data_IF_585210831211
#
_entry.id   IF_585210831211
#
_cell.length_a   1.000
_cell.length_b   1.000
_cell.length_c   1.000
_cell.angle_alpha   90.00
_cell.angle_beta   90.00
_cell.angle_gamma   90.00
#
_symmetry.space_group_name_H-M   'P 1'
#
loop_
_entity.id
_entity.type
_entity.pdbx_description
1 polymer ?
#
# COMPACT_ATOMS: atom_id res chain seq x y z
N UNK A 1 -11.40 5.14 20.36
CA UNK A 1 -11.52 5.20 19.14
C UNK A 1 -10.53 4.86 18.33
N UNK A 2 -10.49 4.31 16.75
CA UNK A 2 -9.09 4.12 16.18
C UNK A 2 -9.67 4.66 14.54
N UNK A 3 -8.92 5.58 13.73
CA UNK A 3 -8.72 6.41 12.59
C UNK A 3 -8.24 4.55 11.82
N UNK A 4 -9.09 4.40 10.51
CA UNK A 4 -8.11 3.81 9.39
C UNK A 4 -8.63 4.44 8.14
N UNK A 5 -7.38 4.55 7.51
CA UNK A 5 -7.29 5.03 6.18
C UNK A 5 -6.39 4.06 5.16
N UNK A 6 -7.35 3.81 4.08
CA UNK A 6 -6.44 3.80 2.97
C UNK A 6 -6.77 4.30 1.58
N UNK A 7 -5.25 4.29 1.10
CA UNK A 7 -5.31 5.10 -0.34
C UNK A 7 -4.49 4.29 -1.87
N UNK A 8 -4.87 4.04 -2.61
CA UNK A 8 -4.45 3.38 -3.50
C UNK A 8 -4.40 4.63 -4.85
N UNK A 9 -3.38 4.39 -5.55
CA UNK A 9 -2.73 5.22 -6.63
C UNK A 9 -2.29 4.91 -7.54
N UNK A 10 -3.30 3.99 -9.12
CA UNK A 10 -2.41 3.58 -10.60
C UNK A 10 -1.81 4.90 -10.62
N UNK A 11 -1.04 4.23 -11.51
CA UNK A 11 0.10 5.04 -12.57
C UNK A 11 0.46 4.24 -14.03
N UNK A 12 0.18 4.80 -14.95
CA UNK A 12 0.81 4.72 -16.17
C UNK A 12 2.56 4.83 -15.95
N UNK A 13 3.19 3.58 -16.25
CA UNK A 13 4.89 4.35 -15.80
C UNK A 13 5.17 4.62 -17.01
N UNK A 14 5.20 3.81 -18.28
CA UNK A 14 5.67 3.89 -20.06
C UNK A 14 4.55 3.13 -20.38
N UNK A 15 4.27 3.78 -21.74
CA UNK A 15 4.07 3.22 -22.86
C UNK A 15 4.66 3.40 -24.30
N UNK A 16 5.20 2.44 -24.95
CA UNK A 16 5.64 2.34 -26.18
C UNK A 16 5.06 1.42 -27.37
N UNK A 17 4.58 2.13 -28.30
CA UNK A 17 3.65 1.35 -29.58
C UNK A 17 4.91 1.53 -30.60
N UNK A 18 4.52 0.74 -31.51
CA UNK A 18 5.49 0.92 -32.87
C UNK A 18 5.16 -0.04 -33.86
N UNK A 19 4.47 0.41 -34.40
CA UNK A 19 4.24 -0.42 -35.91
C UNK A 19 5.12 -0.42 -37.06
N UNK A 20 5.27 -1.79 -37.53
CA UNK A 20 6.49 -1.91 -38.49
C UNK A 20 5.71 -2.60 -39.95
N UNK A 21 6.07 -2.64 -40.74
CA UNK A 21 6.00 -3.37 -42.01
C UNK A 21 6.33 -4.24 -42.17
N UNK A 22 6.05 -5.62 -42.62
CA UNK A 22 6.41 -6.89 -42.13
C UNK A 22 6.42 -7.08 -44.44
N UNK A 23 7.44 -8.49 -44.75
CA UNK A 23 7.76 -8.42 -46.37
C UNK A 23 6.50 -9.02 -46.78
N UNK A 24 5.60 -9.49 -46.27
CA UNK A 24 4.35 -9.89 -46.83
C UNK A 24 3.26 -8.68 -46.75
N UNK A 25 3.56 -7.51 -46.31
CA UNK A 25 2.71 -5.96 -46.27
C UNK A 25 1.90 -5.97 -45.26
N UNK A 26 2.02 -7.16 -44.24
CA UNK A 26 0.98 -6.77 -43.46
C UNK A 26 1.62 -6.18 -41.77
N UNK A 27 1.11 -5.40 -41.17
CA UNK A 27 1.41 -4.67 -40.29
C UNK A 27 1.93 -5.72 -38.82
N UNK A 28 2.86 -5.23 -38.48
CA UNK A 28 3.31 -6.03 -37.28
C UNK A 28 2.98 -4.99 -36.16
N UNK A 29 2.49 -4.93 -34.83
CA UNK A 29 2.60 -4.32 -33.72
C UNK A 29 4.63 -4.77 -32.59
N UNK A 30 4.52 -3.58 -32.45
CA UNK A 30 5.28 -3.97 -30.77
C UNK A 30 4.88 -3.02 -30.25
N UNK A 31 4.44 -3.29 -28.91
CA UNK A 31 4.01 -2.55 -27.86
C UNK A 31 4.15 -3.34 -26.49
N UNK A 32 4.79 -2.16 -25.23
CA UNK A 32 5.07 -2.50 -24.33
C UNK A 32 4.42 -1.28 -23.80
N UNK A 33 4.08 -2.24 -22.39
CA UNK A 33 2.89 -1.49 -21.40
C UNK A 33 3.42 -1.58 -20.37
N UNK A 34 3.61 -0.63 -19.60
CA UNK A 34 3.92 -1.06 -17.95
C UNK A 34 3.33 -0.05 -16.93
N UNK A 35 2.18 -0.94 -16.00
CA UNK A 35 1.60 -0.30 -15.08
C UNK A 35 1.87 -0.43 -14.23
N UNK A 36 1.65 0.76 -12.84
CA UNK A 36 1.43 0.85 -11.67
C UNK A 36 1.00 0.90 -10.57
N UNK A 37 0.79 0.67 -9.58
CA UNK A 37 -0.39 0.68 -8.36
C UNK A 37 0.49 0.33 -7.05
N UNK A 38 0.46 1.99 -6.56
CA UNK A 38 0.85 1.98 -5.42
C UNK A 38 -0.33 2.27 -4.54
N UNK A 39 -0.30 1.22 -3.12
CA UNK A 39 -1.26 1.50 -1.88
C UNK A 39 -0.93 1.69 -0.22
N UNK A 40 -1.60 2.27 0.16
CA UNK A 40 -0.90 2.34 1.76
C UNK A 40 -2.10 2.14 2.60
N UNK A 41 -2.11 1.65 3.59
CA UNK A 41 -3.00 1.22 4.27
C UNK A 41 -2.58 1.82 5.98
N UNK A 42 -2.97 2.72 6.69
CA UNK A 42 -2.83 3.39 7.80
C UNK A 42 -3.85 3.23 8.66
N UNK A 43 -3.70 2.41 10.28
CA UNK A 43 -4.66 1.71 11.21
C UNK A 43 -3.79 2.65 12.16
N UNK A 44 -4.85 3.41 13.26
CA UNK A 44 -4.38 3.89 14.42
C UNK A 44 -5.35 3.55 15.36
N UNK A 45 -5.11 2.58 16.57
CA UNK A 45 -6.16 2.70 17.45
C UNK A 45 -5.60 3.49 18.72
N UNK A 46 -6.38 3.88 19.35
CA UNK A 46 -6.18 4.82 20.80
C UNK A 46 -7.08 4.02 21.74
N UNK A 47 -6.12 3.29 22.43
CA UNK A 47 -6.83 2.84 24.09
C UNK A 47 -6.81 3.59 24.76
N UNK A 48 -7.58 4.48 25.62
CA UNK A 48 -7.49 4.93 27.02
C UNK A 48 -7.75 4.12 27.95
N UNK A 49 -7.18 4.20 29.42
CA UNK A 49 -7.10 3.17 30.49
C UNK A 49 -6.72 4.11 31.73
N UNK A 50 -7.96 4.43 32.73
CA UNK A 50 -9.47 4.11 32.47
C UNK A 50 -10.52 4.66 31.58
N UNK A 51 -11.11 4.54 31.20
CA UNK A 51 -12.46 5.11 30.26
C UNK A 51 -12.40 6.23 30.67
N UNK A 52 -12.80 7.52 30.03
CA UNK A 52 -12.87 9.03 30.16
C UNK A 52 -14.90 8.79 30.66
N UNK A 53 -15.06 9.66 31.40
CA UNK A 53 -16.85 10.00 31.85
C UNK A 53 -17.24 10.71 30.22
N UNK A 54 -18.31 10.52 29.46
CA UNK A 54 -18.93 11.11 28.80
C UNK A 54 -19.53 12.17 28.37
N UNK A 55 -19.33 12.95 29.25
CA UNK A 55 -19.68 14.50 29.32
C UNK A 55 -18.23 15.35 29.60
N UNK A 56 -17.69 15.80 28.30
CA UNK A 56 -16.84 16.91 28.15
C UNK A 56 -17.20 17.79 29.30
N UNK A 57 -17.72 18.28 29.76
CA UNK A 57 -18.19 19.32 30.66
C UNK A 57 -18.02 18.70 32.54
N UNK A 58 -17.40 17.79 32.92
CA UNK A 58 -17.37 16.92 33.81
C UNK A 58 -15.42 16.71 33.58
N UNK A 59 -14.93 16.84 32.60
CA UNK A 59 -13.76 16.10 32.28
C UNK A 59 -12.58 17.14 33.24
N UNK A 60 -12.36 16.24 34.41
CA UNK A 60 -11.68 17.68 34.73
C UNK A 60 -10.00 17.24 34.74
N UNK A 61 -9.07 18.28 34.47
CA UNK A 61 -7.95 18.03 33.95
C UNK A 61 -6.80 16.99 35.10
N UNK A 62 -7.21 16.71 36.38
CA UNK A 62 -6.75 15.64 37.18
C UNK A 62 -7.17 13.81 36.71
N UNK A 63 -7.87 14.06 35.75
CA UNK A 63 -8.51 12.66 35.66
C UNK A 63 -7.86 12.28 34.22
N UNK A 64 -7.48 13.27 33.09
CA UNK A 64 -6.81 13.02 32.43
C UNK A 64 -5.12 12.65 32.72
N UNK A 65 -4.90 13.44 33.70
CA UNK A 65 -3.50 12.96 34.95
C UNK A 65 -3.25 11.71 35.12
N UNK A 66 -4.34 11.06 35.03
CA UNK A 66 -4.37 9.61 35.72
C UNK A 66 -4.47 8.63 34.85
N UNK A 67 -4.70 9.14 33.89
CA UNK A 67 -5.27 7.88 32.57
C UNK A 67 -3.11 7.76 32.18
N UNK A 68 -3.53 6.12 31.74
CA UNK A 68 -2.55 5.64 30.64
C UNK A 68 -3.36 5.86 29.23
N UNK A 69 -2.82 5.79 28.02
CA UNK A 69 -2.54 6.03 26.87
C UNK A 69 -2.06 5.39 26.00
N UNK A 70 -2.65 4.47 25.33
CA UNK A 70 -1.99 3.20 24.64
C UNK A 70 -2.33 3.49 22.86
N UNK A 71 -1.29 4.16 22.08
CA UNK A 71 -1.30 4.18 21.04
C UNK A 71 -0.66 3.23 20.00
N UNK A 72 -1.57 2.30 19.31
CA UNK A 72 -1.27 1.30 18.10
C UNK A 72 -1.57 2.18 16.85
N UNK A 73 -0.43 1.91 15.86
CA UNK A 73 -0.30 2.54 14.85
C UNK A 73 0.14 1.31 13.97
N UNK A 74 -0.57 0.98 12.74
CA UNK A 74 -0.08 0.28 11.78
C UNK A 74 -0.15 0.43 10.58
N UNK A 75 1.03 0.37 9.60
CA UNK A 75 0.85 1.07 8.47
C UNK A 75 1.39 -0.44 7.22
N UNK A 76 0.84 -0.09 6.32
CA UNK A 76 1.21 -1.53 5.19
C UNK A 76 0.94 -0.64 3.92
N UNK A 77 2.25 0.12 3.29
CA UNK A 77 2.52 0.34 2.11
C UNK A 77 2.67 -0.78 1.25
N UNK A 78 1.88 -0.88 -0.13
CA UNK A 78 2.18 -1.59 -1.23
C UNK A 78 2.47 -1.17 -2.44
N UNK A 79 3.12 -2.19 -3.41
CA UNK A 79 3.45 -1.26 -4.59
C UNK A 79 3.44 -2.64 -5.45
N UNK A 80 2.48 -2.59 -6.43
CA UNK A 80 2.38 -3.51 -7.68
C UNK A 80 2.56 -3.16 -9.09
N UNK A 81 3.90 -3.61 -9.81
CA UNK A 81 3.77 -3.06 -11.36
C UNK A 81 4.06 -4.78 -12.19
N UNK A 82 3.13 -4.17 -13.43
CA UNK A 82 2.72 -4.52 -13.97
C UNK A 82 3.15 -4.54 -15.49
N UNK A 83 4.15 -5.39 -16.24
CA UNK A 83 4.65 -4.96 -17.87
C UNK A 83 4.10 -5.57 -18.47
N UNK A 84 4.02 -5.81 -19.97
CA UNK A 84 3.33 -6.38 -20.91
C UNK A 84 4.47 -5.86 -22.38
N UNK A 85 4.75 -7.04 -22.76
CA UNK A 85 5.71 -6.63 -24.11
C UNK A 85 5.01 -7.66 -24.91
N UNK A 86 4.58 -6.98 -26.16
CA UNK A 86 3.59 -7.76 -27.18
C UNK A 86 4.58 -7.51 -28.66
N UNK A 87 4.72 -8.44 -29.35
CA UNK A 87 5.12 -8.17 -30.47
C UNK A 87 4.32 -9.59 -31.53
N UNK A 88 3.50 -8.56 -32.53
CA UNK A 88 2.79 -9.56 -33.40
C UNK A 88 2.08 -8.78 -34.04
N UNK A 89 1.11 -9.29 -35.02
CA UNK A 89 -0.10 -9.03 -36.22
C UNK A 89 -1.32 -9.15 -35.57
N UNK A 90 -1.51 -7.52 -35.84
CA UNK A 90 -3.28 -7.21 -35.41
C UNK A 90 -4.34 -6.52 -36.21
N UNK A 91 -4.54 -7.58 -37.22
CA UNK A 91 -5.73 -7.55 -38.37
C UNK A 91 -6.57 -7.83 -38.41
N UNK A 92 -7.70 -7.76 -38.93
CA UNK A 92 -9.05 -8.59 -39.13
C UNK A 92 -8.84 -10.07 -39.61
N UNK A 93 -7.99 -10.02 -40.76
CA UNK A 93 -7.37 -11.69 -40.99
C UNK A 93 -6.75 -12.43 -40.25
N UNK A 94 -5.29 -11.80 -39.84
CA UNK A 94 -4.84 -12.45 -38.92
C UNK A 94 -4.20 -11.89 -37.88
N UNK A 95 -4.22 -12.78 -36.72
CA UNK A 95 -3.87 -12.33 -35.40
C UNK A 95 -3.30 -13.46 -34.53
N UNK A 96 -2.00 -12.88 -34.52
CA UNK A 96 -0.97 -13.78 -34.09
C UNK A 96 0.00 -12.70 -33.28
N UNK A 97 0.41 -13.24 -31.88
CA UNK A 97 1.30 -12.29 -31.05
C UNK A 97 1.77 -13.46 -30.22
N UNK A 98 3.25 -13.05 -29.77
CA UNK A 98 3.87 -12.94 -28.39
C UNK A 98 3.87 -12.24 -27.53
N UNK A 99 3.27 -12.14 -26.16
CA UNK A 99 3.23 -11.61 -25.09
C UNK A 99 4.54 -11.71 -24.18
N UNK A 100 5.29 -11.27 -23.42
CA UNK A 100 6.18 -11.48 -22.51
C UNK A 100 5.22 -10.41 -21.27
N UNK A 101 4.99 -11.72 -20.17
CA UNK A 101 4.06 -10.73 -18.93
C UNK A 101 5.40 -10.58 -17.94
N UNK A 102 5.33 -9.34 -17.11
CA UNK A 102 6.07 -9.60 -15.97
C UNK A 102 5.44 -8.77 -14.97
N UNK A 103 5.42 -9.23 -13.88
CA UNK A 103 4.81 -8.80 -12.77
C UNK A 103 5.27 -8.55 -10.81
N UNK A 104 5.73 -7.45 -10.88
CA UNK A 104 6.20 -7.35 -9.53
C UNK A 104 5.59 -6.65 -8.29
N UNK A 105 5.35 -7.25 -7.23
CA UNK A 105 4.48 -7.13 -6.10
C UNK A 105 5.50 -6.82 -4.84
N UNK A 106 5.48 -5.16 -4.11
CA UNK A 106 6.13 -5.74 -3.00
C UNK A 106 5.43 -4.75 -1.65
N UNK A 107 5.78 -5.57 -0.52
CA UNK A 107 4.93 -5.01 0.44
C UNK A 107 6.04 -5.21 1.55
N UNK A 108 5.49 -3.42 1.94
CA UNK A 108 6.48 -3.73 3.37
C UNK A 108 5.58 -3.13 4.66
N UNK A 109 4.85 -4.06 5.89
CA UNK A 109 4.23 -3.74 6.64
C UNK A 109 5.41 -3.50 7.91
N UNK A 110 4.50 -2.32 8.69
CA UNK A 110 5.47 -1.99 9.84
C UNK A 110 4.26 -1.22 10.85
N UNK A 111 4.61 -1.96 12.02
CA UNK A 111 3.89 -2.02 13.33
C UNK A 111 4.48 -1.14 14.12
N UNK A 112 3.92 -0.09 14.97
CA UNK A 112 4.60 0.79 16.12
C UNK A 112 3.78 0.96 17.55
N UNK A 113 3.93 0.31 18.60
CA UNK A 113 2.82 0.76 19.47
C UNK A 113 3.91 2.09 20.64
N UNK A 114 3.20 2.98 20.75
CA UNK A 114 3.52 4.16 21.44
C UNK A 114 2.28 4.06 22.88
N UNK A 115 3.30 3.88 24.13
CA UNK A 115 2.21 3.50 25.58
C UNK A 115 2.78 4.85 26.17
N UNK A 116 1.96 5.65 26.71
CA UNK A 116 2.63 7.12 27.49
C UNK A 116 1.29 6.89 28.94
N UNK A 117 2.08 6.93 29.96
CA UNK A 117 1.41 7.05 31.29
C UNK A 117 2.34 8.32 31.96
N UNK A 118 1.14 9.21 31.59
CA UNK A 118 0.76 10.68 32.30
C UNK A 118 1.04 10.86 33.29
N UNK A 119 0.30 9.90 34.32
CA UNK A 119 0.68 9.95 35.79
C UNK A 119 2.33 10.18 36.54
N UNK A 120 2.65 9.18 35.80
CA UNK A 120 4.45 8.08 36.20
C UNK A 120 5.23 8.99 35.06
N UNK A 121 4.76 9.84 34.55
CA UNK A 121 5.83 9.86 33.14
C UNK A 121 6.65 8.98 32.54
N UNK A 122 5.82 8.08 32.68
CA UNK A 122 6.86 6.98 31.62
C UNK A 122 6.29 7.23 30.32
N UNK A 123 7.21 7.12 29.10
CA UNK A 123 6.76 7.06 27.53
C UNK A 123 7.67 5.46 27.22
N UNK A 124 7.16 4.81 26.31
CA UNK A 124 7.09 3.44 26.13
C UNK A 124 7.15 3.78 24.85
N UNK A 125 8.10 3.54 23.69
CA UNK A 125 8.24 3.29 22.03
C UNK A 125 8.58 1.91 21.90
N UNK A 126 7.42 1.21 20.99
CA UNK A 126 7.76 -0.54 20.82
C UNK A 126 7.47 -0.57 18.96
N UNK A 127 8.70 -0.66 18.34
CA UNK A 127 8.33 -1.32 17.14
C UNK A 127 7.72 -2.81 17.29
N UNK A 128 7.06 -3.19 16.99
CA UNK A 128 6.55 -4.00 16.93
C UNK A 128 6.42 -5.19 15.68
N UNK A 129 7.31 -5.76 15.46
CA UNK A 129 8.15 -7.53 14.76
C UNK A 129 6.23 -6.87 14.27
N UNK A 130 6.82 -7.75 12.97
CA UNK A 130 5.45 -7.71 11.92
C UNK A 130 5.49 -8.98 11.49
N UNK A 131 4.74 -9.96 11.18
CA UNK A 131 4.73 -10.75 9.73
C UNK A 131 5.05 -10.16 8.66
N UNK A 132 6.22 -10.75 8.48
CA UNK A 132 6.62 -10.25 6.82
C UNK A 132 6.09 -11.32 5.82
N UNK A 133 4.84 -10.77 5.14
CA UNK A 133 4.38 -11.65 3.98
C UNK A 133 5.22 -13.12 3.43
N UNK A 134 4.73 -13.75 3.02
CA UNK A 134 5.77 -14.63 2.47
C UNK A 134 6.52 -14.34 1.75
N UNK A 135 6.01 -13.31 0.51
CA UNK A 135 7.09 -12.11 -0.35
C UNK A 135 6.93 -11.09 -0.44
N UNK A 136 7.86 -10.26 0.24
CA UNK A 136 8.22 -8.91 0.28
C UNK A 136 8.48 -8.59 -0.81
N UNK A 137 9.05 -9.16 -2.08
CA UNK A 137 9.17 -8.94 -3.42
C UNK A 137 8.81 -10.20 -3.84
N UNK A 138 7.67 -10.17 -5.08
CA UNK A 138 7.31 -11.16 -6.15
C UNK A 138 7.45 -10.43 -7.44
N UNK A 139 7.85 -11.36 -8.42
CA UNK A 139 8.66 -11.23 -9.76
C UNK A 139 7.81 -12.06 -10.43
#
# INVERSE_FOLDING_TARGET
EGITLQRAKPLLVAEVRRILPTALGVPMELSMYSAAVGAASINVQATITPPLPEEIETMTLEQLKKTDVQLHAEARPSVAVQKFAVMGVNTALIQAAVMAKGEIRVIAPGKVAVSADILKGNYKVEALPVELPEHVAAV
#
